data_IF_743690198717
#
_entry.id   IF_743690198717
#
_cell.length_a   1.000
_cell.length_b   1.000
_cell.length_c   1.000
_cell.angle_alpha   90.00
_cell.angle_beta   90.00
_cell.angle_gamma   90.00
#
_symmetry.space_group_name_H-M   'P 1'
#
loop_
_entity.id
_entity.type
_entity.pdbx_description
1 polymer ?
#
# COMPACT_ATOMS: atom_id res chain seq x y z
N UNK A 1 -35.74 4.07 -23.07
CA UNK A 1 -34.37 3.27 -23.07
C UNK A 1 -34.61 2.04 -22.28
N UNK A 2 -34.13 0.78 -22.34
CA UNK A 2 -34.39 -0.34 -21.13
C UNK A 2 -33.64 0.09 -20.46
N UNK A 3 -33.91 -0.10 -19.35
CA UNK A 3 -33.25 -0.05 -18.04
C UNK A 3 -32.66 -1.24 -17.38
N UNK A 4 -31.27 -1.71 -18.55
CA UNK A 4 -30.78 -2.69 -18.49
C UNK A 4 -29.12 -2.36 -17.80
N UNK A 5 -28.78 -3.42 -17.12
CA UNK A 5 -26.98 -3.24 -16.63
C UNK A 5 -26.47 -4.85 -16.90
N UNK A 6 -25.05 -5.16 -17.22
CA UNK A 6 -24.20 -5.94 -16.33
C UNK A 6 -24.60 -6.66 -15.11
N UNK A 7 -24.18 -5.72 -13.99
CA UNK A 7 -24.90 -6.23 -12.81
C UNK A 7 -25.33 -5.12 -12.07
N UNK A 8 -26.44 -5.73 -11.06
CA UNK A 8 -27.24 -4.84 -10.10
C UNK A 8 -26.88 -5.17 -8.62
N UNK A 9 -26.50 -4.02 -8.21
CA UNK A 9 -26.45 -4.62 -6.76
C UNK A 9 -27.27 -4.28 -5.65
N UNK A 10 -28.30 -4.51 -4.92
CA UNK A 10 -29.16 -4.17 -4.45
C UNK A 10 -29.02 -4.23 -3.07
N UNK A 11 -30.07 -3.15 -2.33
CA UNK A 11 -30.11 -2.98 -0.60
C UNK A 11 -29.01 -3.10 0.04
N UNK A 12 -27.64 -2.41 -0.56
CA UNK A 12 -26.45 -1.74 0.12
C UNK A 12 -26.50 -0.61 0.90
N UNK A 13 -25.67 -0.52 1.93
CA UNK A 13 -24.83 0.76 2.57
C UNK A 13 -23.77 1.41 1.89
N UNK A 14 -24.49 1.79 0.76
CA UNK A 14 -23.00 2.61 0.05
C UNK A 14 -22.48 3.76 0.87
N UNK A 15 -21.05 3.52 1.06
CA UNK A 15 -19.83 4.38 1.72
C UNK A 15 -19.40 5.05 0.42
N UNK A 16 -19.83 6.36 0.49
CA UNK A 16 -19.04 7.47 -0.62
C UNK A 16 -18.09 8.66 0.16
N UNK A 17 -16.76 8.30 -0.14
CA UNK A 17 -16.42 9.20 1.07
C UNK A 17 -16.78 10.53 0.15
N UNK A 18 -16.23 11.21 1.34
CA UNK A 18 -16.78 12.86 1.32
C UNK A 18 -18.45 13.46 1.19
N UNK A 19 -18.96 12.24 1.16
CA UNK A 19 -20.54 12.28 0.72
C UNK A 19 -21.45 11.46 2.27
N UNK A 20 -20.58 10.64 2.41
CA UNK A 20 -21.22 9.28 3.66
C UNK A 20 -21.96 8.33 3.59
N UNK A 21 -22.78 7.73 4.09
CA UNK A 21 -23.10 6.23 3.74
C UNK A 21 -25.11 6.79 3.01
N UNK A 22 -25.37 6.09 2.28
CA UNK A 22 -26.58 5.85 1.47
C UNK A 22 -26.83 4.95 1.93
N UNK A 23 -27.73 4.27 2.74
CA UNK A 23 -28.59 3.17 2.86
C UNK A 23 -29.31 2.56 1.76
N UNK A 24 -30.02 1.64 1.55
CA UNK A 24 -30.87 0.60 0.81
C UNK A 24 -30.99 1.08 -1.03
N UNK A 25 -29.32 1.62 -1.43
CA UNK A 25 -28.80 2.01 -2.31
C UNK A 25 -28.97 0.92 -3.08
N UNK A 26 -29.35 0.96 -4.51
CA UNK A 26 -29.10 0.09 -5.83
C UNK A 26 -27.96 0.95 -6.46
N UNK A 27 -26.96 -0.23 -7.11
CA UNK A 27 -25.87 0.20 -8.11
C UNK A 27 -25.52 -0.61 -8.96
N UNK A 28 -25.91 0.21 -10.50
CA UNK A 28 -26.12 -0.44 -11.43
C UNK A 28 -24.69 -0.36 -12.53
N UNK A 29 -24.50 -1.45 -12.68
CA UNK A 29 -22.89 -1.40 -13.40
C UNK A 29 -22.97 -1.68 -14.89
N UNK A 30 -22.47 -1.08 -15.55
CA UNK A 30 -22.71 -1.26 -17.41
C UNK A 30 -21.17 -1.04 -17.93
N UNK A 31 -20.15 -2.00 -18.79
CA UNK A 31 -19.33 -1.78 -19.18
C UNK A 31 -18.11 -1.44 -18.21
N UNK A 32 -17.75 -2.16 -17.67
CA UNK A 32 -17.05 -2.44 -15.99
C UNK A 32 -16.77 -1.00 -15.12
N UNK A 33 -18.86 0.12 -15.58
CA UNK A 33 -18.29 1.56 -15.13
C UNK A 33 -19.75 0.96 -14.05
N UNK A 34 -19.93 2.14 -13.10
CA UNK A 34 -21.12 2.36 -12.48
C UNK A 34 -21.62 3.09 -13.21
N UNK A 35 -23.07 3.01 -13.66
CA UNK A 35 -23.97 3.47 -14.66
C UNK A 35 -24.96 4.82 -13.62
N UNK A 36 -25.26 4.03 -12.74
CA UNK A 36 -25.96 4.95 -12.12
C UNK A 36 -26.11 4.45 -10.10
N UNK A 37 -26.54 5.28 -9.06
CA UNK A 37 -27.38 4.91 -8.18
C UNK A 37 -28.54 5.15 -7.99
N UNK A 38 -29.44 3.76 -7.76
CA UNK A 38 -30.93 4.33 -7.49
C UNK A 38 -31.76 3.95 -6.26
N UNK A 39 -32.61 4.27 -5.98
CA UNK A 39 -33.48 3.99 -4.88
C UNK A 39 -34.31 2.58 -5.11
N UNK A 40 -34.73 2.51 -6.68
CA UNK A 40 -35.49 1.70 -7.15
C UNK A 40 -34.89 0.89 -8.21
N UNK A 41 -35.38 -0.60 -8.11
CA UNK A 41 -34.53 -1.52 -8.95
C UNK A 41 -35.69 -2.53 -9.67
N UNK A 42 -37.19 -2.22 -9.07
CA UNK A 42 -38.17 -2.61 -9.87
C UNK A 42 -38.23 -3.01 -11.08
N UNK A 43 -37.99 -2.37 -12.31
CA UNK A 43 -37.60 -2.13 -13.42
C UNK A 43 -36.52 -2.20 -14.26
N UNK A 44 -35.65 -2.67 -13.58
CA UNK A 44 -34.00 -3.36 -13.87
C UNK A 44 -33.64 -4.67 -14.29
N UNK A 45 -33.63 -4.97 -15.75
CA UNK A 45 -32.90 -5.82 -16.12
C UNK A 45 -31.59 -5.58 -16.10
N UNK A 46 -30.65 -6.64 -15.83
CA UNK A 46 -29.41 -7.56 -15.10
C UNK A 46 -28.93 -9.10 -15.21
N UNK A 47 -28.04 -8.73 -16.16
CA UNK A 47 -27.40 -10.61 -16.45
C UNK A 47 -27.17 -10.82 -15.24
N UNK A 48 -26.52 -10.20 -14.13
CA UNK A 48 -26.48 -10.91 -12.54
C UNK A 48 -26.79 -9.50 -11.38
N UNK A 49 -27.99 -10.36 -10.74
CA UNK A 49 -27.90 -9.68 -9.40
C UNK A 49 -27.50 -9.94 -8.18
N UNK A 50 -27.08 -9.31 -7.33
CA UNK A 50 -26.74 -9.32 -5.71
C UNK A 50 -27.62 -8.29 -4.62
N UNK A 51 -27.91 -8.96 -3.88
CA UNK A 51 -28.27 -8.88 -2.54
C UNK A 51 -27.39 -8.83 -1.61
N UNK A 52 -27.51 -7.13 -1.48
CA UNK A 52 -26.18 -6.90 -0.62
C UNK A 52 -26.97 -6.35 1.26
N UNK A 53 -27.92 -6.75 1.04
CA UNK A 53 -28.91 -6.16 2.46
C UNK A 53 -28.32 -6.87 3.45
N UNK A 54 -27.82 -5.85 4.27
CA UNK A 54 -27.11 -6.02 6.49
C UNK A 54 -25.35 -5.53 5.71
N UNK A 55 -25.18 -5.28 4.22
CA UNK A 55 -23.57 -5.47 3.75
C UNK A 55 -23.21 -3.44 3.81
N UNK A 56 -22.24 -3.49 3.95
CA UNK A 56 -21.86 -2.21 3.38
C UNK A 56 -20.76 -2.34 1.89
N UNK A 57 -20.73 -1.54 0.70
CA UNK A 57 -20.42 -1.45 -0.02
C UNK A 57 -18.91 -0.10 -0.09
N UNK A 58 -18.17 -0.12 -0.17
CA UNK A 58 -16.97 0.75 -0.43
C UNK A 58 -16.38 0.57 -2.00
N UNK A 59 -16.08 1.52 -2.34
CA UNK A 59 -14.99 2.02 -3.37
C UNK A 59 -13.77 0.87 -2.76
N UNK A 60 -13.53 -0.14 -4.02
CA UNK A 60 -12.54 -1.00 -4.09
C UNK A 60 -10.92 -0.05 -3.46
N UNK A 61 -10.46 -0.94 -2.37
CA UNK A 61 -9.27 -0.77 -1.86
C UNK A 61 -7.95 -0.34 -2.65
N UNK A 62 -7.36 0.79 -2.87
CA UNK A 62 -5.80 0.63 -3.36
C UNK A 62 -4.85 0.76 -2.32
N UNK A 63 -4.09 -0.78 -2.64
CA UNK A 63 -2.94 -0.53 -1.54
C UNK A 63 -1.98 0.57 -2.51
N UNK A 64 -1.24 1.23 -1.81
CA UNK A 64 -0.39 1.97 -2.53
C UNK A 64 1.14 2.09 -1.99
N UNK A 65 1.32 0.85 -1.43
CA UNK A 65 2.67 0.12 -0.80
C UNK A 65 2.79 -1.36 -1.30
N UNK A 66 3.49 -1.84 -1.62
CA UNK A 66 4.22 -3.58 -2.05
C UNK A 66 5.09 -3.61 -3.08
N UNK A 67 5.47 -4.82 -2.30
CA UNK A 67 7.18 -4.97 -2.66
C UNK A 67 6.61 -6.70 -2.83
N UNK A 68 6.49 -6.83 -4.34
CA UNK A 68 6.18 -8.18 -5.09
C UNK A 68 7.33 -8.69 -6.26
N UNK A 69 7.37 -9.57 -6.72
CA UNK A 69 9.08 -9.45 -7.19
C UNK A 69 10.30 -9.58 -6.92
N UNK A 70 10.78 -9.40 -5.85
CA UNK A 70 11.46 -9.57 -4.91
C UNK A 70 12.24 -10.93 -4.60
N UNK A 71 10.92 -11.95 -4.58
CA UNK A 71 11.77 -12.77 -3.91
C UNK A 71 10.74 -14.02 -4.49
N UNK A 72 9.94 -13.97 -5.61
CA UNK A 72 9.94 -15.04 -7.12
C UNK A 72 9.63 -13.81 -8.01
N UNK A 73 9.65 -14.42 -9.02
CA UNK A 73 9.81 -13.34 -10.35
C UNK A 73 7.88 -13.08 -10.55
N UNK A 74 8.16 -11.96 -11.43
CA UNK A 74 7.06 -11.09 -11.50
C UNK A 74 5.52 -11.71 -11.94
N UNK A 75 6.10 -12.55 -12.70
CA UNK A 75 4.89 -13.40 -13.27
C UNK A 75 4.23 -14.25 -12.50
N UNK A 76 4.72 -15.26 -11.80
CA UNK A 76 4.27 -15.36 -10.33
C UNK A 76 4.13 -14.78 -9.13
N UNK A 77 4.58 -13.86 -8.53
CA UNK A 77 4.27 -12.80 -8.05
C UNK A 77 3.01 -12.15 -8.02
N UNK A 78 2.61 -11.47 -9.38
CA UNK A 78 1.72 -10.88 -9.72
C UNK A 78 0.49 -12.23 -9.60
N UNK A 79 0.44 -13.02 -10.29
CA UNK A 79 -0.77 -13.63 -9.81
C UNK A 79 -1.28 -14.56 -8.09
N UNK A 80 0.25 -14.71 -7.21
CA UNK A 80 -0.24 -15.37 -6.11
C UNK A 80 -0.62 -13.70 -5.52
N UNK A 81 -0.10 -12.60 -5.59
CA UNK A 81 -0.05 -11.21 -4.91
C UNK A 81 -1.75 -10.34 -5.21
N UNK A 82 -1.63 -10.42 -6.30
CA UNK A 82 -3.17 -10.01 -7.11
C UNK A 82 -4.16 -11.10 -6.06
N UNK A 83 -4.06 -12.18 -5.67
CA UNK A 83 -4.80 -13.05 -5.51
C UNK A 83 -5.02 -13.05 -4.39
N UNK A 84 -4.12 -12.55 -3.68
CA UNK A 84 -4.18 -12.09 -2.17
C UNK A 84 -4.74 -11.04 -1.88
N UNK A 85 -4.39 -9.92 -2.57
CA UNK A 85 -5.11 -9.10 -2.49
C UNK A 85 -6.63 -8.88 -2.81
N UNK A 86 -6.87 -9.49 -3.76
CA UNK A 86 -8.53 -9.57 -4.20
C UNK A 86 -9.18 -10.31 -3.00
N UNK A 87 -8.61 -11.31 -1.68
CA UNK A 87 -9.12 -11.46 -0.78
C UNK A 87 -9.28 -10.72 -0.01
N UNK A 88 -8.43 -10.05 0.24
CA UNK A 88 -8.64 -8.41 1.16
C UNK A 88 -9.46 -7.33 0.79
N UNK A 89 -9.86 -7.01 0.00
CA UNK A 89 -10.95 -6.39 -0.51
C UNK A 89 -10.17 -5.25 -1.64
N UNK A 90 -8.81 -5.80 -1.82
CA UNK A 90 -8.15 -4.87 -2.43
C UNK A 90 -8.43 -4.65 -4.21
N UNK A 91 -8.96 -3.72 -5.05
CA UNK A 91 -8.95 -3.84 -6.43
C UNK A 91 -7.41 -3.18 -6.85
N UNK A 92 -6.82 -2.57 -6.38
CA UNK A 92 -5.45 -2.16 -7.20
C UNK A 92 -4.65 -1.69 -6.04
N UNK A 93 -3.33 -2.37 -6.57
CA UNK A 93 -2.14 -1.88 -5.96
C UNK A 93 -0.92 -1.34 -6.73
N UNK A 94 0.25 -0.79 -5.94
CA UNK A 94 1.07 -0.24 -6.28
C UNK A 94 2.21 -0.30 -5.82
N UNK A 95 3.25 -1.25 -7.05
CA UNK A 95 3.95 -1.93 -6.51
C UNK A 95 5.49 -0.69 -6.49
N UNK A 96 6.26 -1.11 -5.72
CA UNK A 96 7.61 0.15 -5.62
C UNK A 96 8.69 -1.21 -6.40
N UNK A 97 8.36 -0.58 -7.55
CA UNK A 97 9.75 -1.58 -8.36
C UNK A 97 11.25 -0.67 -8.55
N UNK A 98 12.15 -1.77 -8.47
CA UNK A 98 13.19 -1.45 -8.06
C UNK A 98 14.46 -1.91 -8.74
N UNK A 99 15.09 -1.32 -9.91
CA UNK A 99 15.70 -1.76 -10.84
C UNK A 99 17.08 -1.14 -11.17
N UNK A 100 18.12 -1.74 -10.44
CA UNK A 100 19.87 -1.45 -10.63
C UNK A 100 19.84 -0.92 -11.73
N UNK A 101 19.86 -1.68 -12.95
CA UNK A 101 20.27 -0.98 -14.00
C UNK A 101 19.59 0.09 -15.17
N UNK A 102 18.71 0.92 -14.07
CA UNK A 102 17.51 1.58 -14.67
C UNK A 102 16.20 1.14 -15.50
N UNK A 103 15.47 2.04 -15.95
CA UNK A 103 14.20 1.88 -16.75
C UNK A 103 14.07 2.27 -17.72
N UNK A 104 15.10 2.46 -19.12
CA UNK A 104 15.33 2.38 -19.76
C UNK A 104 15.83 1.17 -20.43
N UNK A 105 16.26 0.98 -21.74
CA UNK A 105 17.10 -0.55 -22.31
C UNK A 105 16.09 -1.65 -22.26
N UNK A 106 14.94 -1.62 -22.46
CA UNK A 106 13.67 -2.39 -22.51
C UNK A 106 13.57 -3.10 -20.84
N UNK A 107 14.46 -2.66 -19.56
CA UNK A 107 14.37 -3.05 -18.68
C UNK A 107 12.79 -3.09 -17.88
N UNK A 108 12.14 -2.10 -17.89
CA UNK A 108 11.13 -1.83 -17.76
C UNK A 108 9.93 -2.44 -18.68
N UNK A 109 10.61 -2.20 -19.61
CA UNK A 109 9.42 -3.10 -20.77
C UNK A 109 9.03 -4.99 -20.36
N UNK A 110 10.09 -5.38 -20.27
CA UNK A 110 10.14 -6.84 -19.88
C UNK A 110 9.64 -6.91 -17.85
N UNK A 111 9.36 -6.36 -17.53
CA UNK A 111 8.59 -6.17 -16.22
C UNK A 111 7.49 -6.09 -16.18
N UNK A 112 7.09 -5.16 -17.32
CA UNK A 112 5.65 -4.85 -17.73
C UNK A 112 4.87 -5.95 -18.68
N UNK A 113 5.89 -6.62 -19.22
CA UNK A 113 5.42 -7.53 -20.16
C UNK A 113 5.33 -9.04 -19.84
N UNK A 114 5.85 -9.43 -18.91
CA UNK A 114 5.61 -10.36 -17.69
C UNK A 114 4.80 -10.27 -16.53
N UNK A 115 4.37 -8.98 -16.17
CA UNK A 115 3.49 -8.68 -15.28
C UNK A 115 1.91 -8.70 -16.34
N UNK A 116 1.42 -8.87 -17.42
CA UNK A 116 0.66 -8.63 -18.32
C UNK A 116 0.34 -9.92 -18.37
N UNK A 117 -1.46 -10.04 -17.93
CA UNK A 117 -2.02 -11.50 -18.13
C UNK A 117 -2.21 -11.96 -16.83
N UNK A 118 -1.33 -11.63 -15.81
CA UNK A 118 -1.21 -12.71 -14.57
C UNK A 118 -1.59 -11.54 -13.45
N UNK A 119 -2.57 -10.60 -13.54
CA UNK A 119 -2.80 -10.13 -12.27
C UNK A 119 -4.41 -10.36 -12.06
N UNK A 120 -5.28 -10.25 -10.98
CA UNK A 120 -6.37 -10.76 -10.84
C UNK A 120 -7.26 -9.07 -10.53
N UNK A 121 -6.20 -8.00 -9.92
CA UNK A 121 -6.87 -6.77 -9.62
C UNK A 121 -5.85 -5.95 -10.35
N UNK A 122 -6.05 -4.64 -10.89
CA UNK A 122 -5.74 -3.22 -11.38
C UNK A 122 -4.20 -3.38 -10.56
N UNK A 123 -3.12 -3.25 -11.37
CA UNK A 123 -1.83 -2.52 -10.96
C UNK A 123 -0.87 -1.36 -11.19
N UNK A 124 -0.03 -0.60 -11.00
CA UNK A 124 0.49 0.60 -11.13
C UNK A 124 1.76 0.27 -10.64
N UNK A 125 2.45 1.03 -10.76
CA UNK A 125 4.01 1.25 -10.15
C UNK A 125 4.53 2.77 -9.15
N UNK A 126 5.57 2.32 -8.86
CA UNK A 126 6.33 3.35 -7.89
C UNK A 126 8.19 3.07 -8.45
N UNK A 127 8.70 4.04 -9.04
CA UNK A 127 9.85 3.45 -9.40
C UNK A 127 10.93 4.00 -8.26
N UNK A 128 11.61 2.94 -8.42
CA UNK A 128 12.60 3.26 -6.96
C UNK A 128 14.03 4.26 -7.61
N UNK A 129 14.26 5.28 -7.62
CA UNK A 129 15.73 5.90 -7.93
C UNK A 129 16.88 5.80 -6.79
N UNK A 130 17.52 4.59 -7.23
CA UNK A 130 18.86 4.22 -6.14
C UNK A 130 20.42 4.73 -7.41
N UNK A 131 20.62 5.50 -7.98
CA UNK A 131 21.53 5.68 -8.48
C UNK A 131 21.56 7.25 -9.54
N UNK A 132 22.69 8.12 -9.81
CA UNK A 132 22.32 9.02 -10.19
C UNK A 132 22.42 9.38 -11.40
N UNK A 133 22.47 8.23 -12.49
CA UNK A 133 22.63 8.11 -13.62
C UNK A 133 20.70 7.76 -14.30
N UNK A 134 19.67 6.97 -13.07
CA UNK A 134 18.35 6.86 -12.95
C UNK A 134 17.61 8.12 -12.69
N UNK A 135 17.98 9.48 -12.56
CA UNK A 135 17.55 10.40 -12.04
C UNK A 135 16.83 11.13 -13.73
N UNK A 136 17.59 10.68 -14.68
CA UNK A 136 17.10 11.55 -16.00
C UNK A 136 16.00 10.45 -16.39
N UNK A 137 15.36 9.27 -15.75
CA UNK A 137 14.31 8.33 -16.21
C UNK A 137 13.41 8.77 -15.54
N UNK A 138 13.31 9.59 -14.86
CA UNK A 138 12.09 10.56 -14.08
C UNK A 138 11.09 10.63 -15.21
N UNK A 139 11.45 11.54 -16.01
CA UNK A 139 11.11 12.12 -17.09
C UNK A 139 9.94 11.52 -18.29
N UNK A 140 10.69 10.27 -18.40
CA UNK A 140 10.40 9.84 -19.25
C UNK A 140 9.52 8.30 -18.68
N UNK A 141 9.70 7.84 -17.23
CA UNK A 141 8.79 7.37 -16.60
C UNK A 141 7.47 8.17 -16.62
N UNK A 142 7.38 9.02 -16.19
CA UNK A 142 6.26 10.24 -16.26
C UNK A 142 5.69 10.05 -17.83
N UNK A 143 6.25 10.08 -18.57
CA UNK A 143 5.54 9.71 -19.77
C UNK A 143 4.79 8.32 -19.91
N UNK A 144 5.47 7.44 -19.27
CA UNK A 144 4.60 6.26 -19.61
C UNK A 144 3.40 5.98 -18.26
N UNK A 145 2.73 7.56 -18.05
CA UNK A 145 1.96 7.44 -16.78
C UNK A 145 2.68 6.34 -15.34
N UNK A 146 3.88 6.63 -14.67
CA UNK A 146 4.46 6.57 -13.79
C UNK A 146 5.21 7.85 -13.35
N UNK A 147 4.27 8.62 -12.77
CA UNK A 147 4.59 9.91 -12.10
C UNK A 147 4.92 9.72 -10.45
N UNK A 148 5.40 8.86 -9.90
CA UNK A 148 6.07 8.38 -8.34
C UNK A 148 6.89 7.80 -8.21
N UNK A 149 7.96 8.60 -7.52
CA UNK A 149 9.60 8.14 -7.38
C UNK A 149 9.57 8.03 -5.91
N UNK A 150 10.00 6.50 -5.50
CA UNK A 150 10.54 6.23 -4.59
C UNK A 150 11.68 5.93 -4.18
N UNK A 151 12.53 7.08 -2.53
CA UNK A 151 13.46 7.02 -2.12
C UNK A 151 13.65 5.93 -0.94
N UNK A 152 14.93 6.11 -0.83
CA UNK A 152 15.36 5.63 0.30
C UNK A 152 16.61 5.83 1.65
N UNK A 153 16.04 6.69 2.04
CA UNK A 153 16.67 7.86 3.10
C UNK A 153 18.11 6.69 4.20
N UNK A 154 16.77 5.56 4.17
CA UNK A 154 17.82 4.81 5.53
C UNK A 154 18.83 3.97 4.74
N UNK A 155 19.09 3.82 3.05
CA UNK A 155 20.49 3.23 2.78
C UNK A 155 21.76 4.51 2.83
N UNK A 156 22.91 3.71 3.52
CA UNK A 156 23.87 4.24 3.81
C UNK A 156 24.51 3.70 4.80
N UNK A 157 25.82 4.15 4.73
CA UNK A 157 27.02 3.47 5.72
C UNK A 157 26.22 2.23 5.68
N UNK A 158 26.36 1.57 6.65
CA UNK A 158 26.59 -0.04 7.27
C UNK A 158 25.15 -0.31 6.79
N UNK A 159 24.82 0.40 6.34
CA UNK A 159 23.06 -0.20 6.00
C UNK A 159 22.74 0.19 4.02
N UNK A 160 23.90 0.01 3.36
CA UNK A 160 23.92 0.06 2.14
C UNK A 160 23.25 -0.74 1.24
N UNK A 161 22.54 -2.19 1.78
CA UNK A 161 22.04 -3.04 0.73
C UNK A 161 20.75 -3.11 1.09
N UNK A 162 20.15 -3.16 -0.64
CA UNK A 162 18.72 -3.67 -0.65
C UNK A 162 18.90 -5.03 -1.80
N UNK A 163 17.09 -5.80 -1.36
CA UNK A 163 17.28 -7.04 -3.04
C UNK A 163 16.47 -6.16 -3.64
N UNK A 164 16.93 -6.41 -5.14
CA UNK A 164 16.36 -5.80 -6.23
C UNK A 164 14.96 -6.82 -6.67
N UNK A 165 13.78 -6.23 -7.67
CA UNK A 165 13.44 -6.63 -7.96
C UNK A 165 14.06 -7.99 -9.56
N UNK A 166 13.45 -9.23 -9.35
CA UNK A 166 14.48 -10.71 -10.21
C UNK A 166 13.85 -9.90 -11.55
N UNK A 167 14.94 -10.47 -11.78
CA UNK A 167 14.65 -10.52 -13.87
C UNK A 167 13.46 -11.40 -14.42
N UNK A 168 12.72 -11.38 -14.94
CA UNK A 168 11.30 -12.36 -15.19
C UNK A 168 11.80 -13.52 -15.43
N UNK A 169 11.29 -14.70 -14.94
CA UNK A 169 11.52 -16.22 -15.02
C UNK A 169 13.12 -16.61 -14.15
N UNK A 170 13.51 -15.68 -13.48
CA UNK A 170 15.01 -16.06 -12.32
C UNK A 170 14.59 -15.73 -10.93
N UNK A 171 15.15 -16.88 -10.71
CA UNK A 171 14.99 -17.14 -8.47
C UNK A 171 16.20 -16.69 -8.23
N UNK A 172 16.98 -16.06 -8.59
CA UNK A 172 18.36 -15.82 -8.21
C UNK A 172 18.43 -14.17 -7.96
N UNK A 173 18.80 -14.59 -6.42
CA UNK A 173 17.97 -12.73 -5.62
C UNK A 173 19.53 -12.39 -5.54
N UNK A 174 19.24 -11.34 -6.02
CA UNK A 174 20.08 -9.93 -6.33
C UNK A 174 19.86 -8.89 -5.70
N UNK A 175 21.53 -8.72 -5.15
CA UNK A 175 21.17 -7.20 -4.34
C UNK A 175 21.97 -5.98 -4.80
N UNK A 176 21.24 -4.77 -4.65
CA UNK A 176 22.05 -3.72 -4.84
C UNK A 176 22.98 -3.04 -3.33
N UNK A 177 24.35 -2.55 -4.01
CA UNK A 177 24.26 -1.51 -3.17
C UNK A 177 24.25 0.22 -3.35
N UNK A 178 23.69 0.63 -2.48
CA UNK A 178 22.79 2.13 -2.76
C UNK A 178 23.22 2.93 -1.28
N UNK A 179 23.98 4.17 -1.87
CA UNK A 179 24.29 5.01 -0.80
C UNK A 179 23.63 6.64 -1.24
N UNK A 180 22.34 6.53 -0.74
CA UNK A 180 21.47 7.46 -0.68
C UNK A 180 22.30 8.90 -0.73
N UNK A 181 23.02 9.08 -1.38
CA UNK A 181 23.39 10.94 -1.07
C UNK A 181 22.87 11.79 -0.96
N UNK A 182 23.04 13.31 -0.32
CA UNK A 182 22.42 14.52 -0.18
C UNK A 182 22.32 15.22 -1.50
N UNK A 183 23.42 14.84 -2.88
CA UNK A 183 23.38 15.11 -3.93
C UNK A 183 22.28 14.15 -4.83
N UNK A 184 22.41 13.13 -4.80
CA UNK A 184 21.32 12.23 -5.13
C UNK A 184 19.73 12.48 -4.89
N UNK A 185 19.43 12.98 -3.43
CA UNK A 185 18.62 12.77 -2.83
C UNK A 185 17.39 14.87 -3.68
N UNK A 186 19.04 15.57 -3.88
CA UNK A 186 18.51 16.85 -4.04
C UNK A 186 18.64 16.92 -5.74
N UNK A 187 19.09 15.87 -6.56
CA UNK A 187 18.58 15.97 -7.72
C UNK A 187 17.44 15.25 -8.02
N UNK A 188 17.06 14.23 -7.02
CA UNK A 188 15.69 13.31 -7.57
C UNK A 188 14.85 14.52 -7.14
N UNK A 189 14.83 15.17 -6.03
CA UNK A 189 13.58 16.15 -5.83
C UNK A 189 13.29 17.05 -6.65
N UNK A 190 14.74 17.80 -7.08
CA UNK A 190 14.60 18.59 -8.35
C UNK A 190 13.74 18.48 -9.20
N UNK A 191 13.99 17.00 -10.09
CA UNK A 191 13.49 16.46 -11.39
C UNK A 191 11.92 16.20 -10.94
N UNK A 192 11.66 15.88 -9.68
CA UNK A 192 10.52 15.06 -9.94
C UNK A 192 9.63 16.69 -9.55
N UNK A 193 10.18 17.79 -8.95
CA UNK A 193 9.45 18.83 -8.77
C UNK A 193 9.43 19.65 -10.16
N UNK A 194 10.27 19.39 -11.52
CA UNK A 194 10.25 20.17 -12.06
C UNK A 194 9.44 19.21 -12.87
N UNK A 195 8.95 17.97 -13.01
CA UNK A 195 8.23 16.70 -14.13
C UNK A 195 6.40 16.83 -13.23
N UNK A 196 6.10 17.29 -11.88
CA UNK A 196 4.69 17.21 -10.85
C UNK A 196 4.67 15.86 -10.59
N UNK A 197 5.99 15.11 -10.06
CA UNK A 197 5.79 13.83 -9.82
C UNK A 197 5.60 13.67 -8.03
N UNK A 198 5.36 12.65 -7.69
CA UNK A 198 5.27 12.36 -6.37
C UNK A 198 6.37 11.52 -5.79
N UNK A 199 7.12 12.34 -4.26
CA UNK A 199 8.19 11.56 -4.23
C UNK A 199 7.66 10.69 -2.85
N UNK A 200 7.66 9.72 -2.79
CA UNK A 200 7.65 8.66 -1.41
C UNK A 200 8.78 8.29 -0.76
N UNK A 201 8.75 8.78 0.67
CA UNK A 201 10.15 8.60 1.09
C UNK A 201 10.38 7.39 2.36
N UNK A 202 11.18 6.88 2.49
CA UNK A 202 11.74 6.01 3.68
C UNK A 202 12.27 6.85 4.33
N UNK A 203 11.97 7.68 5.22
CA UNK A 203 12.49 8.83 6.08
C UNK A 203 13.07 7.96 7.33
N UNK A 204 14.67 7.65 7.39
CA UNK A 204 15.16 7.28 8.48
C UNK A 204 16.88 7.33 8.16
N UNK A 205 17.42 8.28 9.22
CA UNK A 205 19.11 8.63 8.84
C UNK A 205 20.04 7.50 9.51
N UNK A 206 20.44 6.93 7.85
CA UNK A 206 21.24 5.68 8.61
C UNK A 206 22.37 5.66 9.36
N UNK A 207 23.27 7.06 9.04
CA UNK A 207 24.78 6.86 9.94
C UNK A 207 23.84 7.05 11.90
N UNK A 208 22.52 7.74 12.33
CA UNK A 208 21.92 7.09 13.43
C UNK A 208 22.01 5.61 13.65
N UNK A 209 21.30 4.86 12.54
CA UNK A 209 21.08 3.64 12.79
C UNK A 209 21.83 2.70 13.01
N UNK A 210 23.06 2.71 11.86
CA UNK A 210 24.15 2.02 12.03
C UNK A 210 24.81 2.32 13.42
N UNK A 211 24.89 3.46 13.81
CA UNK A 211 25.44 3.79 15.06
C UNK A 211 24.98 2.41 16.23
N UNK A 212 23.45 3.11 16.34
CA UNK A 212 22.69 2.19 17.08
C UNK A 212 22.67 0.97 17.06
N UNK A 213 22.44 0.33 15.67
CA UNK A 213 22.76 -1.20 15.83
C UNK A 213 24.38 -1.55 16.13
N UNK A 214 25.11 -1.08 16.09
CA UNK A 214 26.88 -1.65 16.74
C UNK A 214 26.59 -1.18 18.37
N UNK A 215 26.06 0.11 18.37
CA UNK A 215 25.61 -0.37 20.31
C UNK A 215 25.00 -1.30 20.87
N UNK A 216 23.36 -1.70 20.25
CA UNK A 216 22.90 -2.92 20.35
C UNK A 216 23.74 -3.82 20.63
N UNK A 217 24.07 -4.14 19.63
CA UNK A 217 24.81 -5.86 19.30
C UNK A 217 25.85 -6.02 20.44
N UNK A 218 26.83 -4.45 21.08
CA UNK A 218 27.51 -4.29 21.94
C UNK A 218 27.12 -4.64 23.12
N UNK A 219 25.79 -4.53 23.57
CA UNK A 219 24.80 -4.68 24.56
C UNK A 219 24.05 -6.08 24.96
N UNK A 220 24.70 -6.77 23.67
CA UNK A 220 23.96 -8.35 23.28
C UNK A 220 22.52 -8.20 23.21
N UNK A 221 21.80 -6.90 22.77
CA UNK A 221 20.41 -6.75 23.08
C UNK A 221 19.85 -7.77 21.56
N UNK A 222 18.77 -8.19 21.96
CA UNK A 222 18.00 -9.26 21.02
C UNK A 222 16.69 -8.87 20.52
N UNK A 223 15.79 -9.99 20.00
CA UNK A 223 13.87 -9.64 19.76
C UNK A 223 14.32 -8.20 18.93
N UNK A 224 12.60 -7.59 18.82
CA UNK A 224 11.96 -6.86 17.91
C UNK A 224 12.50 -5.23 18.99
N UNK A 225 12.45 -5.22 20.12
CA UNK A 225 13.40 -4.54 20.68
C UNK A 225 14.67 -3.96 20.38
N UNK A 226 15.27 -4.72 20.12
CA UNK A 226 16.86 -4.31 19.67
C UNK A 226 16.93 -3.66 18.31
N UNK A 227 16.16 -4.02 17.68
CA UNK A 227 15.23 -3.57 16.25
C UNK A 227 14.64 -2.02 16.50
N UNK A 228 13.91 -1.86 17.14
CA UNK A 228 13.44 -0.86 17.83
C UNK A 228 14.44 -0.08 18.18
N UNK A 229 15.21 -0.12 19.06
CA UNK A 229 16.25 0.68 19.50
C UNK A 229 17.42 0.83 18.29
N UNK A 230 17.89 0.20 17.65
CA UNK A 230 18.56 0.47 16.54
C UNK A 230 18.16 1.35 15.30
N UNK A 231 16.84 1.98 15.79
CA UNK A 231 16.34 2.69 14.56
C UNK A 231 14.90 3.59 15.18
N UNK A 232 15.46 4.52 16.03
CA UNK A 232 15.03 5.37 17.06
C UNK A 232 14.12 6.70 16.34
N UNK A 233 12.81 6.84 16.79
CA UNK A 233 11.81 7.93 15.93
C UNK A 233 12.47 9.36 15.33
N UNK A 234 13.48 9.63 16.33
CA UNK A 234 14.46 10.90 15.87
C UNK A 234 14.89 10.85 14.52
N UNK A 235 15.69 9.12 14.63
CA UNK A 235 16.16 9.23 12.76
C UNK A 235 15.16 9.46 11.93
N UNK A 236 14.13 9.40 12.06
CA UNK A 236 12.51 9.59 11.04
C UNK A 236 12.56 11.52 10.94
N UNK A 237 12.77 11.42 12.01
CA UNK A 237 12.60 13.14 12.54
C UNK A 237 13.71 14.09 12.00
N UNK A 238 14.61 13.70 11.76
CA UNK A 238 16.13 14.62 11.02
C UNK A 238 15.79 13.89 9.88
N UNK A 239 15.01 12.90 8.88
CA UNK A 239 15.03 12.61 7.32
C UNK A 239 13.93 13.08 7.06
N UNK A 240 12.92 13.63 7.89
CA UNK A 240 11.98 14.20 7.39
C UNK A 240 12.27 15.69 7.21
N UNK A 241 13.13 16.25 8.03
CA UNK A 241 13.08 17.52 8.14
C UNK A 241 13.86 18.02 6.58
N UNK A 242 15.17 16.73 7.20
CA UNK A 242 16.09 17.26 5.43
C UNK A 242 15.24 17.02 4.42
N UNK A 243 14.43 16.13 3.96
CA UNK A 243 14.08 15.81 2.72
C UNK A 243 12.76 17.42 2.30
N UNK A 244 12.12 17.72 3.40
CA UNK A 244 11.42 18.62 3.83
C UNK A 244 12.01 19.85 3.13
N UNK A 245 13.06 20.34 3.83
CA UNK A 245 14.09 21.60 3.25
C UNK A 245 14.57 21.63 1.79
N UNK A 246 14.65 20.27 1.48
CA UNK A 246 15.10 19.73 -0.06
C UNK A 246 13.76 19.84 -1.19
N UNK A 247 12.75 19.45 -0.44
CA UNK A 247 11.69 19.96 -0.84
C UNK A 247 11.14 21.40 -1.22
N UNK A 248 11.41 21.99 -0.05
CA UNK A 248 11.17 23.90 0.42
C UNK A 248 12.15 24.77 -1.34
N UNK A 249 13.13 23.79 -1.32
CA UNK A 249 14.38 24.30 -2.07
C UNK A 249 14.31 24.36 -3.51
N UNK A 250 13.68 23.34 -3.86
CA UNK A 250 13.30 22.59 -5.74
C UNK A 250 11.74 23.52 -5.82
N UNK A 251 11.26 24.17 -4.94
CA UNK A 251 9.91 25.18 -5.43
C UNK A 251 8.84 24.71 -5.27
N UNK A 252 8.32 23.66 -3.92
CA UNK A 252 7.58 23.37 -3.93
C UNK A 252 7.04 21.59 -4.24
N UNK A 253 7.55 20.68 -3.73
CA UNK A 253 7.64 19.31 -4.21
C UNK A 253 6.03 18.76 -3.74
N UNK A 254 5.53 17.55 -4.20
CA UNK A 254 4.85 16.68 -3.34
C UNK A 254 5.68 15.56 -3.07
N UNK A 255 5.67 15.32 -1.34
CA UNK A 255 6.38 14.37 -0.90
C UNK A 255 5.10 13.47 -0.06
N UNK A 256 5.12 12.35 -0.15
CA UNK A 256 4.58 11.29 0.77
C UNK A 256 5.68 10.26 1.51
N UNK A 257 5.52 10.47 3.09
CA UNK A 257 6.30 9.80 3.90
C UNK A 257 5.33 8.44 3.95
N UNK A 258 6.21 7.06 3.60
CA UNK A 258 5.45 5.88 3.35
C UNK A 258 6.03 5.08 5.16
N UNK A 259 4.74 4.74 5.75
CA UNK A 259 4.68 3.80 6.59
C UNK A 259 5.38 4.08 8.09
N UNK A 260 4.64 5.68 7.90
CA UNK A 260 4.97 6.29 9.29
C UNK A 260 4.43 5.58 10.41
N UNK A 261 5.19 5.00 11.16
CA UNK A 261 4.85 4.01 12.54
C UNK A 261 5.07 4.84 14.07
N UNK A 262 5.79 6.73 14.22
CA UNK A 262 5.95 7.06 15.33
C UNK A 262 5.36 7.94 15.83
N UNK A 263 5.00 8.51 16.96
CA UNK A 263 4.53 10.02 17.32
C UNK A 263 6.01 10.93 17.16
N UNK A 264 7.15 10.54 17.12
CA UNK A 264 8.02 11.62 16.64
C UNK A 264 7.97 11.84 15.39
N UNK A 265 7.52 10.62 14.68
CA UNK A 265 7.39 11.17 12.98
C UNK A 265 6.20 12.04 13.01
N UNK A 266 4.96 11.75 12.84
CA UNK A 266 4.26 12.53 13.17
C UNK A 266 4.42 13.92 13.41
N UNK A 267 5.13 14.09 14.47
CA UNK A 267 5.36 15.42 15.02
C UNK A 267 6.18 16.26 13.95
N UNK A 268 7.24 15.68 13.37
CA UNK A 268 7.58 16.16 12.73
C UNK A 268 7.55 16.42 11.51
N UNK A 269 6.71 15.99 11.02
CA UNK A 269 6.16 15.89 9.41
C UNK A 269 5.07 17.01 10.01
N UNK A 270 3.89 17.56 10.63
CA UNK A 270 3.27 18.33 10.87
C UNK A 270 4.16 19.55 11.56
N UNK A 271 5.53 19.48 12.16
CA UNK A 271 5.71 20.54 12.16
C UNK A 271 6.27 21.01 11.13
N UNK A 272 6.99 20.51 10.11
CA UNK A 272 7.14 20.93 8.55
C UNK A 272 5.88 21.22 7.30
N UNK A 273 4.89 20.58 7.71
CA UNK A 273 3.36 21.34 7.20
C UNK A 273 3.31 23.08 7.41
N UNK A 274 3.67 22.92 8.71
CA UNK A 274 3.25 24.13 9.29
C UNK A 274 4.00 25.23 8.29
N UNK A 275 5.54 24.85 8.10
CA UNK A 275 6.18 25.90 7.43
C UNK A 275 5.86 26.20 6.02
N UNK A 276 4.77 25.66 5.36
CA UNK A 276 4.23 25.61 3.89
C UNK A 276 5.20 24.99 2.85
N UNK A 277 5.06 25.59 2.09
CA UNK A 277 5.53 25.11 0.77
C UNK A 277 5.84 24.25 -0.15
N UNK A 278 5.36 23.10 0.65
CA UNK A 278 5.35 21.75 -0.05
C UNK A 278 4.15 20.65 0.36
N UNK A 279 3.36 20.12 -0.72
CA UNK A 279 2.40 19.01 0.31
C UNK A 279 2.89 17.69 0.94
N UNK A 280 2.68 17.50 2.02
CA UNK A 280 3.09 16.40 2.52
C UNK A 280 1.92 15.53 2.91
N UNK A 281 1.85 14.02 2.60
CA UNK A 281 1.30 13.51 3.12
C UNK A 281 1.79 12.26 3.64
N UNK A 282 1.11 11.63 4.44
CA UNK A 282 1.48 10.60 5.85
C UNK A 282 0.66 9.35 5.74
N UNK A 283 1.70 8.01 5.28
CA UNK A 283 0.69 6.88 4.65
C UNK A 283 1.30 6.22 6.50
N UNK A 284 0.45 5.29 6.93
CA UNK A 284 0.83 4.51 8.02
C UNK A 284 0.58 2.69 7.34
N UNK A 285 0.08 2.29 8.47
CA UNK A 285 0.40 0.46 8.41
C UNK A 285 -0.63 -0.26 8.88
N UNK A 286 -0.82 -1.42 8.58
CA UNK A 286 -2.33 -1.74 9.91
C UNK A 286 -1.23 -2.49 10.77
N UNK A 287 -0.41 -2.58 10.50
CA UNK A 287 0.98 -3.55 11.31
C UNK A 287 0.81 -2.25 13.14
N UNK A 288 1.29 -0.89 12.40
CA UNK A 288 1.74 -0.02 13.74
C UNK A 288 0.14 0.51 14.06
N UNK A 289 -1.02 -0.16 13.48
CA UNK A 289 -1.97 0.03 14.54
C UNK A 289 -2.73 -1.07 15.41
N UNK A 290 -1.28 -2.33 14.94
CA UNK A 290 -1.84 -3.65 15.41
C UNK A 290 -0.82 -4.03 16.34
N UNK A 291 0.12 -4.02 16.25
CA UNK A 291 1.40 -4.91 16.77
C UNK A 291 2.41 -3.66 17.52
N UNK A 292 3.14 -4.59 18.90
CA UNK A 292 4.47 -3.50 19.75
C UNK A 292 5.20 -4.53 19.57
N UNK A 293 6.45 -3.87 20.00
CA UNK A 293 7.76 -5.19 20.21
C UNK A 293 7.59 -6.50 21.39
N UNK A 294 6.93 -6.01 22.54
CA UNK A 294 6.07 -7.02 22.75
C UNK A 294 5.63 -8.59 22.34
N UNK A 295 5.42 -8.11 20.92
CA UNK A 295 5.15 -9.34 19.83
C UNK A 295 6.01 -10.76 19.87
N UNK A 296 7.16 -10.40 20.61
CA UNK A 296 8.44 -11.23 20.61
C UNK A 296 8.68 -11.51 19.32
N UNK A 297 8.04 -11.91 17.72
CA UNK A 297 8.40 -12.55 17.31
C UNK A 297 9.09 -12.40 16.09
N UNK A 298 9.58 -12.94 15.67
CA UNK A 298 10.66 -12.09 14.49
C UNK A 298 9.92 -11.88 13.15
N UNK A 299 8.61 -12.66 13.05
CA UNK A 299 8.37 -12.80 11.90
C UNK A 299 7.87 -11.01 11.80
N UNK A 300 7.67 -10.49 12.76
CA UNK A 300 7.38 -9.33 13.14
C UNK A 300 8.17 -8.14 12.53
N UNK A 301 10.08 -8.59 12.24
CA UNK A 301 10.74 -7.21 11.84
C UNK A 301 10.22 -7.05 10.75
N UNK A 302 10.70 -5.45 10.74
CA UNK A 302 9.95 -4.71 9.49
C UNK A 302 10.65 -3.07 9.91
N UNK A 303 10.91 -2.65 8.88
CA UNK A 303 11.73 -1.39 8.82
C UNK A 303 10.63 -0.65 7.88
N UNK A 304 10.50 0.99 8.54
CA UNK A 304 10.87 1.33 10.73
C UNK A 304 10.09 0.12 10.95
N UNK A 305 10.68 -0.25 12.16
CA UNK A 305 9.99 -1.21 13.37
C UNK A 305 8.80 -0.85 13.67
N UNK A 306 8.13 -1.83 13.74
CA UNK A 306 6.86 -1.83 15.38
C UNK A 306 7.39 -1.20 16.40
N UNK A 307 6.53 -0.65 16.80
CA UNK A 307 6.90 0.52 18.02
C UNK A 307 6.64 0.06 19.70
N UNK A 308 6.20 0.97 20.20
CA UNK A 308 5.83 1.23 21.79
C UNK A 308 4.46 0.90 21.62
N UNK A 309 3.44 0.76 22.61
CA UNK A 309 2.31 0.70 23.13
C UNK A 309 1.56 2.10 22.81
N UNK A 310 2.41 3.13 23.35
CA UNK A 310 2.43 4.54 22.88
C UNK A 310 2.02 5.07 22.04
N UNK A 311 2.90 4.61 20.99
CA UNK A 311 3.17 4.98 19.29
C UNK A 311 1.70 4.17 18.85
N UNK A 312 1.50 3.30 18.95
CA UNK A 312 0.26 2.78 18.37
C UNK A 312 -0.39 3.56 18.93
N UNK A 313 -1.21 3.89 20.00
CA UNK A 313 -2.12 4.26 20.66
C UNK A 313 -2.25 6.27 19.66
N UNK A 314 -1.11 6.59 19.32
CA UNK A 314 -0.60 7.63 19.05
C UNK A 314 -1.24 7.97 17.04
N UNK A 315 -0.43 6.58 16.77
CA UNK A 315 -0.81 6.30 15.31
C UNK A 315 -2.99 6.12 14.71
N UNK A 316 -3.69 5.78 15.88
CA UNK A 316 -4.84 5.79 15.72
C UNK A 316 -5.72 6.28 16.24
N UNK A 317 -4.67 7.85 17.04
CA UNK A 317 -5.33 9.12 17.10
C UNK A 317 -5.35 9.98 16.02
N UNK A 318 -3.84 9.71 15.39
CA UNK A 318 -3.73 10.25 14.31
C UNK A 318 -4.62 9.93 12.81
N UNK A 319 -4.96 8.63 12.71
CA UNK A 319 -5.90 7.98 12.08
C UNK A 319 -7.38 8.75 12.03
N UNK A 320 -7.69 8.65 13.27
CA UNK A 320 -9.18 9.24 13.73
C UNK A 320 -9.12 10.87 13.63
N UNK A 321 -8.06 11.58 13.41
CA UNK A 321 -8.25 13.28 13.55
C UNK A 321 -7.90 13.30 11.95
N UNK A 322 -7.64 12.65 11.25
CA UNK A 322 -7.47 12.71 9.46
C UNK A 322 -5.60 13.71 9.23
N UNK A 323 -5.13 13.09 10.28
CA UNK A 323 -3.54 13.27 10.21
C UNK A 323 -2.78 12.21 9.31
N UNK A 324 -3.26 11.26 9.21
CA UNK A 324 -2.47 10.10 8.37
C UNK A 324 -3.77 10.17 7.56
N UNK A 325 -2.99 10.34 6.20
CA UNK A 325 -3.76 10.21 4.34
C UNK A 325 -3.98 9.26 3.85
N UNK A 326 -3.46 7.97 4.71
CA UNK A 326 -3.18 6.48 3.80
C UNK A 326 -3.25 5.91 4.31
N UNK A 327 -3.51 4.80 3.82
CA UNK A 327 -3.27 3.17 4.12
C UNK A 327 -2.38 2.57 3.41
N UNK A 328 -1.08 2.04 3.58
CA UNK A 328 -0.30 0.80 2.77
C UNK A 328 0.03 0.16 3.26
N UNK A 329 0.05 -1.42 3.30
CA UNK A 329 0.43 -2.32 3.68
C UNK A 329 1.83 -3.03 4.22
N UNK A 330 3.04 -2.05 2.90
CA UNK A 330 4.12 -2.43 3.10
C UNK A 330 4.18 -4.17 3.15
N UNK A 331 3.42 -4.24 2.06
CA UNK A 331 3.53 -6.17 2.08
C UNK A 331 4.61 -6.32 1.09
N UNK A 332 5.44 -7.77 1.58
CA UNK A 332 6.32 -7.96 1.51
C UNK A 332 6.56 -10.10 1.34
N UNK A 333 6.12 -10.76 0.31
CA UNK A 333 6.23 -11.75 0.40
C UNK A 333 7.17 -12.70 -0.11
N UNK A 334 7.40 -13.28 0.95
CA UNK A 334 8.56 -14.02 0.96
C UNK A 334 8.00 -15.58 1.94
N UNK A 335 8.82 -16.66 1.92
CA UNK A 335 8.68 -17.53 2.71
C UNK A 335 8.67 -17.28 4.23
N UNK A 336 8.82 -18.02 5.07
CA UNK A 336 8.79 -18.17 6.36
C UNK A 336 10.62 -18.26 6.85
N UNK A 337 10.66 -19.79 6.14
CA UNK A 337 12.11 -19.99 5.95
C UNK A 337 12.92 -18.80 6.14
N UNK A 338 13.29 -18.06 4.64
CA UNK A 338 13.35 -16.96 3.92
C UNK A 338 13.63 -15.77 4.98
N UNK A 339 12.21 -15.77 5.57
CA UNK A 339 12.46 -14.72 6.30
C UNK A 339 12.89 -14.80 7.95
N UNK A 340 12.94 -15.86 8.17
CA UNK A 340 13.56 -16.18 9.88
C UNK A 340 15.32 -15.68 10.04
N UNK A 341 15.82 -16.08 8.55
CA UNK A 341 17.56 -16.23 8.60
C UNK A 341 18.05 -17.58 9.43
N UNK A 342 18.57 -16.62 9.66
CA UNK A 342 19.96 -17.45 10.81
C UNK A 342 19.22 -17.82 12.24
N UNK A 343 17.82 -17.57 12.69
CA UNK A 343 16.75 -17.07 13.98
C UNK A 343 16.70 -16.16 14.49
N UNK A 344 17.81 -14.90 14.16
CA UNK A 344 18.08 -13.97 15.04
C UNK A 344 17.62 -12.87 14.47
N UNK A 345 17.56 -11.36 14.98
CA UNK A 345 16.56 -10.58 14.45
C UNK A 345 17.97 -9.83 13.88
N UNK A 346 19.48 -9.96 13.70
CA UNK A 346 20.36 -9.31 12.59
C UNK A 346 19.89 -9.93 11.58
N UNK A 347 19.71 -11.19 10.77
CA UNK A 347 19.87 -11.98 9.95
C UNK A 347 18.41 -12.06 9.57
N UNK A 348 17.07 -12.32 10.27
CA UNK A 348 15.93 -12.12 10.00
C UNK A 348 15.80 -11.04 8.56
N UNK A 349 14.93 -11.35 7.77
CA UNK A 349 14.71 -10.61 6.64
C UNK A 349 13.35 -9.03 7.50
N UNK A 350 13.40 -8.12 7.03
CA UNK A 350 12.25 -7.12 7.03
C UNK A 350 11.26 -7.26 6.36
N UNK A 351 10.08 -7.21 6.81
CA UNK A 351 8.96 -7.18 5.78
C UNK A 351 8.06 -8.69 5.80
N UNK A 352 7.29 -8.75 5.80
CA UNK A 352 6.21 -9.47 5.89
C UNK A 352 4.97 -9.57 5.40
N UNK A 353 3.79 -10.43 5.10
CA UNK A 353 2.64 -10.16 4.28
C UNK A 353 1.37 -9.64 4.67
N UNK A 354 0.70 -8.59 4.27
CA UNK A 354 0.00 -7.67 4.45
C UNK A 354 -1.32 -7.60 4.06
N UNK A 355 -1.65 -7.73 2.51
CA UNK A 355 -1.96 -6.97 1.39
C UNK A 355 -3.59 -7.21 2.01
N UNK A 356 -3.72 -8.58 1.78
CA UNK A 356 -5.26 -9.16 2.55
C UNK A 356 -5.51 -8.98 3.70
N UNK A 357 -4.77 -8.97 4.71
CA UNK A 357 -5.07 -8.24 6.32
C UNK A 357 -5.76 -6.90 6.37
N UNK A 358 -5.05 -5.56 5.00
CA UNK A 358 -5.41 -4.60 5.34
C UNK A 358 -6.71 -4.16 5.76
N UNK A 359 -7.82 -4.44 5.06
CA UNK A 359 -9.22 -4.04 5.43
C UNK A 359 -9.52 -4.46 6.39
N UNK A 360 -9.50 -6.18 6.60
CA UNK A 360 -10.10 -6.96 8.36
C UNK A 360 -9.62 -6.40 9.19
N UNK A 361 -7.93 -6.15 9.55
CA UNK A 361 -7.96 -5.56 10.48
C UNK A 361 -8.33 -3.71 10.55
N UNK A 362 -8.41 -2.98 9.60
CA UNK A 362 -9.17 -1.89 9.99
C UNK A 362 -10.63 -1.67 10.48
N UNK A 363 -11.65 -2.97 9.49
CA UNK A 363 -12.85 -3.11 10.12
C UNK A 363 -13.10 -3.51 11.35
N UNK A 364 -11.86 -4.85 12.10
CA UNK A 364 -12.30 -5.14 13.02
C UNK A 364 -11.67 -4.28 14.20
N UNK A 365 -10.11 -3.71 13.82
CA UNK A 365 -10.18 -3.00 15.13
C UNK A 365 -10.39 -1.43 15.01
N UNK A 366 -10.15 -1.18 13.63
CA UNK A 366 -11.25 0.63 14.08
C UNK A 366 -12.66 0.73 13.73
N UNK A 367 -13.11 0.07 12.71
CA UNK A 367 -14.75 -0.14 12.78
C UNK A 367 -15.71 -0.58 14.00
N UNK A 368 -15.22 -1.58 14.19
CA UNK A 368 -16.07 -3.08 15.12
C UNK A 368 -15.48 -2.48 16.57
N UNK A 369 -14.46 -1.96 16.85
CA UNK A 369 -14.14 -1.14 18.17
C UNK A 369 -14.56 0.20 18.22
N UNK A 370 -14.87 0.31 17.44
CA UNK A 370 -15.26 2.30 17.41
C UNK A 370 -14.37 2.96 17.58
N UNK A 371 -12.88 2.72 16.50
CA UNK A 371 -11.77 3.38 16.76
C UNK A 371 -12.19 4.81 15.59
N UNK A 372 -12.68 4.42 14.41
CA UNK A 372 -12.91 4.89 13.58
C UNK A 372 -14.24 4.66 12.78
N UNK A 373 -14.84 5.56 12.18
CA UNK A 373 -16.10 5.06 10.97
C UNK A 373 -15.43 4.41 9.69
N UNK A 374 -16.63 4.03 9.26
CA UNK A 374 -16.38 2.82 7.87
C UNK A 374 -15.92 4.13 6.73
N UNK A 375 -16.68 5.29 6.91
CA UNK A 375 -16.55 6.58 5.96
C UNK A 375 -15.24 6.71 6.31
N UNK A 376 -14.09 6.76 6.73
CA UNK A 376 -12.95 7.00 7.19
C UNK A 376 -11.81 5.84 7.17
N UNK A 377 -11.94 4.79 6.73
CA UNK A 377 -11.53 3.22 6.21
C UNK A 377 -11.83 3.58 4.56
N UNK A 378 -12.60 3.88 4.11
CA UNK A 378 -13.08 4.15 2.29
C UNK A 378 -12.05 5.27 2.06
N UNK A 379 -12.26 6.35 3.34
CA UNK A 379 -11.17 7.52 2.59
C UNK A 379 -10.13 6.93 2.86
N UNK A 380 -9.35 6.65 3.78
CA UNK A 380 -7.87 6.29 3.66
C UNK A 380 -7.01 5.11 3.01
N UNK A 381 -8.11 4.17 2.33
CA UNK A 381 -7.99 3.02 1.66
C UNK A 381 -8.07 3.09 0.03
N UNK A 382 -9.14 4.32 -0.13
CA UNK A 382 -9.36 4.33 -1.50
C UNK A 382 -9.40 5.52 -2.24
N UNK A 383 -10.25 6.68 -1.52
CA UNK A 383 -10.25 8.14 -1.93
C UNK A 383 -8.98 8.78 -1.98
N UNK A 384 -8.62 8.65 -1.08
CA UNK A 384 -7.62 9.54 -0.79
C UNK A 384 -6.27 9.29 -1.48
N UNK A 385 -6.21 7.98 -1.37
CA UNK A 385 -4.84 7.02 -1.87
C UNK A 385 -4.85 7.71 -3.75
N UNK A 386 -6.22 7.12 -4.70
CA UNK A 386 -6.82 7.24 -5.83
C UNK A 386 -6.18 9.03 -6.10
N UNK A 387 -6.87 10.03 -5.20
CA UNK A 387 -6.51 11.58 -5.48
C UNK A 387 -4.84 11.71 -5.32
N UNK A 388 -4.33 11.60 -4.43
CA UNK A 388 -2.75 11.78 -4.14
C UNK A 388 -1.73 11.03 -5.34
N UNK A 389 -2.12 10.09 -6.30
CA UNK A 389 -1.63 9.20 -6.87
C UNK A 389 -2.52 9.55 -8.36
N UNK A 390 -3.11 10.57 -8.45
CA UNK A 390 -3.93 10.86 -9.89
C UNK A 390 -4.38 10.00 -10.63
N UNK A 391 -5.50 9.05 -10.14
CA UNK A 391 -6.12 8.03 -10.69
C UNK A 391 -7.45 8.45 -10.39
N UNK A 392 -8.10 9.32 -9.36
CA UNK A 392 -9.11 9.90 -8.99
C UNK A 392 -9.98 10.27 -10.63
N UNK A 393 -11.25 10.69 -10.76
CA UNK A 393 -12.05 9.78 -10.24
C UNK A 393 -12.81 8.69 -10.95
N UNK A 394 -11.52 7.94 -11.91
CA UNK A 394 -12.13 6.78 -12.37
C UNK A 394 -11.76 5.70 -11.25
N UNK A 395 -10.78 5.88 -9.86
CA UNK A 395 -10.88 4.80 -9.12
C UNK A 395 -11.25 5.61 -7.88
N UNK A 396 -11.88 4.66 -6.45
CA UNK A 396 -11.56 5.80 -5.42
C UNK A 396 -12.63 6.11 -4.92
N UNK A 397 -13.63 6.13 -5.65
CA UNK A 397 -14.91 6.73 -5.13
C UNK A 397 -16.26 5.80 -5.87
N UNK A 398 -17.82 6.01 -5.56
CA UNK A 398 -18.81 4.67 -6.07
C UNK A 398 -19.69 6.29 -6.47
N UNK A 399 -19.08 6.39 -7.69
CA UNK A 399 -20.64 7.57 -8.76
C UNK A 399 -20.57 7.23 -10.37
N UNK A 400 -21.09 7.39 -10.75
CA UNK A 400 -21.71 7.24 -12.24
C UNK A 400 -20.41 7.55 -13.43
N UNK A 401 -19.61 6.81 -13.93
CA UNK A 401 -18.35 7.24 -14.68
C UNK A 401 -17.27 6.46 -14.01
N UNK A 402 -17.32 6.30 -13.13
CA UNK A 402 -16.16 5.83 -11.96
C UNK A 402 -16.21 4.33 -12.77
N UNK A 403 -15.14 3.37 -12.71
CA UNK A 403 -14.85 2.23 -13.03
C UNK A 403 -15.32 1.52 -11.62
N UNK A 404 -16.33 0.44 -11.85
CA UNK A 404 -17.37 -0.60 -11.02
C UNK A 404 -15.83 -0.85 -10.26
N UNK A 405 -15.08 -0.45 -9.43
CA UNK A 405 -14.32 -1.33 -8.61
C UNK A 405 -14.76 -1.27 -7.07
N UNK A 406 -15.61 -2.25 -6.39
CA UNK A 406 -16.39 -1.98 -5.23
C UNK A 406 -15.83 -3.23 -4.66
N UNK A 407 -15.64 -3.41 -3.52
CA UNK A 407 -15.94 -4.06 -2.46
C UNK A 407 -16.78 -4.16 -1.57
N UNK A 408 -17.35 -5.60 -1.43
CA UNK A 408 -18.81 -5.83 -0.42
C UNK A 408 -18.23 -6.61 1.13
N UNK A 409 -18.56 -5.73 2.05
CA UNK A 409 -17.98 -6.09 3.22
C UNK A 409 -19.68 -6.68 4.38
N UNK A 410 -18.73 -7.79 5.23
CA UNK A 410 -19.88 -7.83 5.90
C UNK A 410 -18.70 -7.60 7.11
N UNK A 411 -19.89 -6.76 8.18
CA UNK A 411 -19.12 -6.45 9.61
C UNK A 411 -19.27 -7.40 10.44
N UNK A 412 -19.82 -7.95 10.30
CA UNK A 412 -20.39 -9.44 11.28
C UNK A 412 -19.54 -10.35 11.16
N UNK A 413 -19.08 -10.64 9.84
CA UNK A 413 -18.50 -11.85 9.77
C UNK A 413 -17.82 -12.15 10.60
N UNK A 414 -16.79 -13.44 11.35
CA UNK A 414 -15.66 -13.35 12.09
C UNK A 414 -14.96 -14.46 11.26
N UNK A 415 -13.79 -14.16 10.90
CA UNK A 415 -12.54 -15.60 10.90
C UNK A 415 -11.49 -15.22 11.44
N UNK A 416 -11.51 -16.57 11.56
CA UNK A 416 -9.73 -16.68 12.03
C UNK A 416 -8.65 -16.65 10.89
N UNK A 417 -7.52 -15.95 10.96
CA UNK A 417 -6.45 -15.53 10.48
C UNK A 417 -5.41 -16.82 10.55
N UNK A 418 -5.28 -17.72 9.07
CA UNK A 418 -4.77 -18.66 8.57
C UNK A 418 -3.78 -17.99 7.26
N UNK A 419 -2.44 -18.70 7.12
CA UNK A 419 -1.10 -18.16 6.12
C UNK A 419 -2.42 -18.82 4.53
N UNK A 420 -3.24 -19.76 4.75
CA UNK A 420 -4.18 -20.50 3.84
C UNK A 420 -4.99 -19.18 3.52
N UNK A 421 -5.54 -18.84 4.61
CA UNK A 421 -7.03 -18.35 4.25
C UNK A 421 -6.53 -16.70 3.58
N UNK A 422 -5.17 -16.10 3.32
CA UNK A 422 -4.51 -15.19 3.08
C UNK A 422 -4.31 -15.43 1.49
N UNK A 423 -3.84 -16.98 1.10
CA UNK A 423 -3.79 -17.12 -0.51
C UNK A 423 -2.43 -16.55 -1.32
N UNK A 424 -1.34 -16.05 -0.36
CA UNK A 424 -0.47 -15.34 -0.95
C UNK A 424 0.44 -16.70 -1.29
N UNK A 425 2.10 -15.71 -1.93
CA UNK A 425 2.72 -17.22 -2.20
C UNK A 425 3.63 -17.04 -0.31
N UNK A 426 3.24 -16.37 0.38
CA UNK A 426 3.91 -16.66 1.75
C UNK A 426 3.07 -17.42 2.96
N UNK A 427 3.87 -18.20 3.59
CA UNK A 427 3.28 -19.54 4.09
C UNK A 427 3.42 -19.09 5.88
N UNK A 428 3.10 -17.88 5.98
CA UNK A 428 2.89 -17.22 7.21
C UNK A 428 2.51 -16.09 7.10
N UNK A 429 1.73 -15.49 8.36
CA UNK A 429 1.84 -14.00 8.77
C UNK A 429 1.84 -13.70 10.31
N UNK A 430 1.74 -12.32 10.38
CA UNK A 430 2.14 -11.99 11.66
C UNK A 430 0.81 -12.17 12.47
N UNK A 431 -0.20 -12.07 11.96
CA UNK A 431 -1.55 -12.44 12.20
C UNK A 431 -2.53 -13.70 12.60
N UNK A 432 -1.13 -14.56 12.34
CA UNK A 432 -2.08 -15.64 12.43
C UNK A 432 -2.71 -16.54 13.57
N UNK A 433 -3.90 -16.86 13.68
CA UNK A 433 -4.39 -17.58 14.96
C UNK A 433 -5.50 -16.12 15.39
N UNK A 434 -5.47 -14.78 14.89
CA UNK A 434 -6.14 -13.95 15.35
C UNK A 434 -7.40 -13.68 15.02
N UNK A 435 -8.21 -14.02 15.65
CA UNK A 435 -9.74 -13.65 14.81
C UNK A 435 -10.38 -12.07 14.62
N UNK A 436 -10.85 -11.97 13.36
CA UNK A 436 -10.88 -10.58 12.84
C UNK A 436 -12.16 -10.64 12.77
N UNK A 437 -13.08 -9.60 13.35
CA UNK A 437 -14.82 -9.63 13.03
C UNK A 437 -14.41 -8.23 11.85
N UNK A 438 -15.34 -8.28 10.95
CA UNK A 438 -15.42 -7.56 9.11
C UNK A 438 -14.78 -7.78 8.54
N UNK A 439 -15.20 -8.13 7.46
CA UNK A 439 -14.67 -9.02 6.10
C UNK A 439 -15.01 -8.69 5.15
N UNK A 440 -14.16 -8.52 3.63
CA UNK A 440 -14.96 -8.84 2.62
C UNK A 440 -15.24 -9.73 2.28
N UNK A 441 -16.70 -9.70 1.67
CA UNK A 441 -17.17 -10.79 1.04
C UNK A 441 -17.26 -11.22 -0.73
N UNK A 442 -17.09 -9.61 -1.12
CA UNK A 442 -16.78 -9.83 -2.52
C UNK A 442 -16.00 -8.68 -2.94
N UNK A 443 -14.97 -9.06 -3.90
CA UNK A 443 -13.97 -7.89 -4.44
C UNK A 443 -14.36 -8.07 -5.63
N UNK A 444 -14.90 -6.94 -6.55
CA UNK A 444 -15.32 -5.91 -8.04
C UNK A 444 -14.30 -5.30 -8.57
N UNK A 445 -13.65 -5.67 -9.52
CA UNK A 445 -12.87 -4.63 -10.53
C UNK A 445 -13.54 -4.75 -11.88
N UNK A 446 -13.69 -3.07 -12.13
CA UNK A 446 -14.21 -2.93 -13.33
C UNK A 446 -15.27 -4.07 -14.02
N UNK A 447 -16.51 -3.76 -12.57
CA UNK A 447 -17.61 -4.43 -13.11
C UNK A 447 -17.37 -6.37 -12.83
N UNK A 448 -16.05 -6.89 -13.06
CA UNK A 448 -16.08 -8.25 -12.82
C UNK A 448 -15.62 -8.27 -11.99
N UNK A 449 -16.87 -9.92 -11.37
CA UNK A 449 -16.34 -10.24 -9.73
C UNK A 449 -15.34 -10.92 -9.50
N UNK A 450 -13.72 -10.70 -9.03
CA UNK A 450 -12.63 -11.62 -8.95
C UNK A 450 -12.66 -12.40 -7.59
N UNK A 451 -13.51 -11.85 -6.58
CA UNK A 451 -13.39 -12.52 -5.33
C UNK A 451 -14.94 -12.78 -5.14
N UNK A 452 -15.82 -14.03 -4.58
CA UNK A 452 -16.24 -14.19 -4.23
C UNK A 452 -16.35 -15.54 -2.65
N UNK A 453 -17.18 -14.78 -1.33
CA UNK A 453 -16.78 -16.15 0.09
C UNK A 453 -15.74 -16.21 0.26
N UNK A 454 -14.48 -15.82 -0.33
CA UNK A 454 -13.05 -16.09 0.00
C UNK A 454 -12.98 -16.77 -1.48
N UNK A 455 -13.41 -16.94 -2.40
CA UNK A 455 -13.08 -17.82 -3.42
C UNK A 455 -12.72 -17.10 -4.37
N UNK A 456 -11.37 -16.97 -5.28
CA UNK A 456 -10.58 -16.16 -6.05
C UNK A 456 -11.08 -16.64 -7.64
N UNK A 457 -12.03 -16.22 -8.44
CA UNK A 457 -12.35 -17.17 -9.91
C UNK A 457 -10.98 -16.96 -10.53
N UNK A 458 -10.81 -18.07 -11.12
CA UNK A 458 -9.64 -18.18 -12.27
C UNK A 458 -10.32 -17.99 -13.47
N UNK A 459 -11.37 -17.88 -13.38
CA UNK A 459 -11.57 -17.37 -14.47
C UNK A 459 -11.23 -15.85 -14.47
N UNK A 460 -10.75 -15.30 -13.48
CA UNK A 460 -10.51 -13.50 -13.30
C UNK A 460 -8.90 -13.44 -13.84
N UNK A 461 -8.06 -14.58 -13.72
CA UNK A 461 -6.83 -14.29 -13.92
C UNK A 461 -6.48 -13.43 -15.67
N UNK A 462 -5.49 -12.89 -15.55
CA UNK A 462 -5.19 -11.52 -16.15
C UNK A 462 -6.27 -10.57 -16.99
N UNK A 463 -7.56 -10.71 -16.01
CA UNK A 463 -8.44 -9.34 -15.37
C UNK A 463 -7.66 -7.83 -15.21
N UNK A 464 -6.87 -8.17 -14.18
CA UNK A 464 -6.24 -6.84 -13.36
C UNK A 464 -5.26 -6.63 -15.08
N UNK A 465 -5.53 -4.85 -15.00
CA UNK A 465 -4.68 -4.42 -16.33
C UNK A 465 -3.42 -2.93 -15.55
N UNK A 466 -2.18 -2.98 -16.08
CA UNK A 466 -1.87 -1.76 -15.70
C UNK A 466 -2.24 -0.23 -15.88
N UNK A 467 -2.25 0.42 -14.65
CA UNK A 467 -2.87 1.54 -14.69
C UNK A 467 -2.29 2.73 -14.77
N UNK A 468 -2.09 3.61 -15.61
CA UNK A 468 -1.22 4.72 -15.93
C UNK A 468 -1.72 5.90 -14.95
N UNK A 469 -0.74 6.72 -14.62
CA UNK A 469 -1.06 7.71 -14.03
C UNK A 469 -0.34 8.99 -14.06
N UNK A 470 -1.08 9.60 -15.22
CA UNK A 470 -0.69 10.55 -16.69
C UNK A 470 -0.33 12.39 -15.54
N UNK A 471 -0.44 12.16 -14.25
CA UNK A 471 -1.31 13.76 -13.49
C UNK A 471 -1.17 13.26 -12.26
N UNK A 472 -0.41 13.68 -11.15
CA UNK A 472 -0.73 13.59 -10.32
C UNK A 472 -1.37 15.06 -9.56
N UNK A 473 -2.77 14.81 -9.19
CA UNK A 473 -3.18 15.78 -8.98
C UNK A 473 -2.78 16.76 -7.96
N UNK A 474 -2.58 17.99 -8.06
CA UNK A 474 -2.05 18.86 -6.95
C UNK A 474 -3.32 19.53 -6.06
#
# INVERSE_FOLDING_TARGET
MQNSCDLLIMNASAVIPRVGIIDDTNIMIEDGRIKSLTNSANDVSASRKIDARGKYIIPGAIDPHVHYGVYTPINEAARTESRSAAIGGVTTMIRMLRLFDGYGNNNLSKQLHASKGNHYIDYSIHASILRPDQVRDISYLKELGINSVKIYMNLGADLNRIHMDLEPDTYELSDGLVNMTDELMSSIVRECTNVHSTILVHAENPLVCSQQMRKAKEKGMAHLEAWSYCRPPYSEAQSIAKISDLGRMSGSANIYFVHVGSSGAIDAILAEREKGQSNFYIETCPHYLTHTTEFGNLTGKVTPPIRSKSDLQSMWSALRNGIVDTIGTDHVANRLEMKMGEGDIWSALSGFPGIATMLPVLLSKGVNENRIGIERVAEVTSYNTARIFGIYPKKGTIQPGSDADLTIVDLDLEKTVTADLLQSYADYTIYDGWKLRGWPVMTIVRGKIIMEDGQVSKEALGHGEFIPRPVSIT
#
